data_IF_324536455110
#
_entry.id   IF_324536455110
#
_cell.length_a   1.000
_cell.length_b   1.000
_cell.length_c   1.000
_cell.angle_alpha   90.00
_cell.angle_beta   90.00
_cell.angle_gamma   90.00
#
_symmetry.space_group_name_H-M   'P 1'
#
loop_
_entity.id
_entity.type
_entity.pdbx_description
1 polymer ?
#
# COMPACT_ATOMS: atom_id res chain seq x y z
N UNK A 1 -7.38 29.14 -15.74
CA UNK A 1 -8.92 28.30 -15.24
C UNK A 1 -8.59 26.72 -15.29
N UNK A 2 -8.15 26.04 -13.91
CA UNK A 2 -7.74 24.59 -13.88
C UNK A 2 -8.97 24.02 -14.25
N UNK A 3 -9.21 22.70 -15.64
CA UNK A 3 -10.13 22.42 -16.21
C UNK A 3 -10.28 21.61 -14.91
N UNK A 4 -11.46 20.89 -14.89
CA UNK A 4 -12.40 19.50 -14.25
C UNK A 4 -11.42 18.12 -14.69
N UNK A 5 -10.71 18.43 -15.62
CA UNK A 5 -9.63 17.02 -16.07
C UNK A 5 -8.52 16.94 -15.43
N UNK A 6 -7.84 18.54 -15.06
CA UNK A 6 -7.10 18.21 -14.44
C UNK A 6 -6.38 18.46 -13.15
N UNK A 7 -7.97 18.48 -12.26
CA UNK A 7 -8.48 18.36 -10.87
C UNK A 7 -8.20 16.70 -10.85
N UNK A 8 -8.86 16.09 -11.45
CA UNK A 8 -8.91 14.49 -11.43
C UNK A 8 -7.98 13.93 -11.60
N UNK A 9 -6.85 14.52 -12.49
CA UNK A 9 -5.52 13.76 -12.54
C UNK A 9 -4.45 14.34 -11.16
N UNK A 10 -4.49 14.75 -10.44
CA UNK A 10 -3.96 15.39 -9.33
C UNK A 10 -4.67 14.82 -8.26
N UNK A 11 -5.45 14.62 -8.21
CA UNK A 11 -6.70 13.78 -7.08
C UNK A 11 -6.00 12.36 -6.88
N UNK A 12 -6.09 11.69 -8.37
CA UNK A 12 -5.40 10.67 -8.93
C UNK A 12 -4.13 10.37 -8.29
N UNK A 13 -3.30 11.47 -8.35
CA UNK A 13 -1.78 11.68 -7.69
C UNK A 13 -1.74 11.05 -6.29
N UNK A 14 -2.39 12.08 -5.67
CA UNK A 14 -2.11 12.29 -4.64
C UNK A 14 -2.93 10.72 -4.24
N UNK A 15 -3.86 10.21 -4.14
CA UNK A 15 -4.51 8.81 -4.00
C UNK A 15 -3.33 7.31 -4.31
N UNK A 16 -2.35 7.87 -5.02
CA UNK A 16 -1.24 7.22 -5.13
C UNK A 16 -0.08 7.61 -3.85
N UNK A 17 -0.09 8.78 -3.82
CA UNK A 17 1.16 9.17 -2.72
C UNK A 17 0.66 8.31 -1.56
N UNK A 18 -0.60 8.66 -0.82
CA UNK A 18 -1.08 8.00 -0.20
C UNK A 18 -0.92 6.50 0.44
N UNK A 19 -0.71 5.48 -0.56
CA UNK A 19 -0.38 4.70 -1.17
C UNK A 19 1.35 4.23 -0.84
N UNK A 20 2.19 4.79 -1.44
CA UNK A 20 3.28 4.71 -1.45
C UNK A 20 3.82 5.31 0.07
N UNK A 21 3.22 6.21 0.67
CA UNK A 21 3.60 6.93 2.31
C UNK A 21 3.15 5.17 2.91
N UNK A 22 2.09 4.73 3.23
CA UNK A 22 1.66 4.03 3.77
C UNK A 22 2.30 2.81 3.50
N UNK A 23 2.81 2.60 2.15
CA UNK A 23 3.75 1.36 2.24
C UNK A 23 4.99 1.33 2.81
N UNK A 24 5.31 2.35 2.50
CA UNK A 24 7.03 3.44 3.16
C UNK A 24 6.75 2.99 4.83
N UNK A 25 5.94 3.34 5.59
CA UNK A 25 5.71 3.30 7.33
C UNK A 25 5.56 1.99 7.61
N UNK A 26 5.02 1.43 6.83
CA UNK A 26 4.48 -0.67 6.71
C UNK A 26 6.18 -0.85 6.44
N UNK A 27 6.61 -0.90 5.80
CA UNK A 27 8.46 -1.39 5.70
C UNK A 27 9.11 -0.84 6.57
N UNK A 28 9.15 0.59 7.18
CA UNK A 28 10.06 0.49 8.12
C UNK A 28 9.26 -0.19 9.53
N UNK A 29 8.19 -0.43 10.02
CA UNK A 29 7.89 -1.12 11.01
C UNK A 29 8.41 -2.31 11.16
N UNK A 30 8.40 -3.09 9.88
CA UNK A 30 8.55 -4.46 9.56
C UNK A 30 10.98 -4.09 9.87
N UNK A 31 11.37 -3.13 9.32
CA UNK A 31 12.68 -3.32 9.49
C UNK A 31 13.03 -2.76 10.77
N UNK A 32 12.20 -2.33 11.68
CA UNK A 32 12.95 -2.12 13.20
C UNK A 32 11.78 -3.17 13.83
N UNK A 33 11.29 -4.11 13.12
CA UNK A 33 11.18 -5.12 13.72
C UNK A 33 9.83 -4.92 15.27
N UNK A 34 9.32 -3.82 14.69
CA UNK A 34 8.15 -3.05 15.54
C UNK A 34 7.01 -4.20 15.82
N UNK A 35 6.37 -3.86 17.13
CA UNK A 35 5.36 -4.83 17.49
C UNK A 35 3.95 -4.51 16.90
N UNK A 36 3.92 -3.09 16.48
CA UNK A 36 2.71 -3.01 15.05
C UNK A 36 3.07 -3.42 14.17
N UNK A 37 3.93 -3.79 13.36
CA UNK A 37 4.17 -4.60 12.12
C UNK A 37 3.01 -4.91 11.47
N UNK A 38 1.79 -5.93 12.04
CA UNK A 38 1.15 -6.23 11.06
C UNK A 38 -0.25 -5.61 11.32
N UNK A 39 -0.20 -4.61 12.35
CA UNK A 39 -1.22 -3.88 12.39
C UNK A 39 -0.91 -2.38 10.73
N UNK A 40 0.04 -2.42 11.48
CA UNK A 40 0.64 -1.53 9.85
C UNK A 40 0.09 -1.90 8.54
N UNK A 41 0.52 -3.47 8.38
CA UNK A 41 0.44 -3.74 7.01
C UNK A 41 -0.75 -4.02 6.39
N UNK A 42 -1.61 -4.09 7.67
CA UNK A 42 -3.00 -4.14 7.38
C UNK A 42 -3.93 -3.00 7.09
N UNK A 43 -3.51 -2.02 7.68
CA UNK A 43 -3.70 -0.65 7.51
C UNK A 43 -3.08 -0.18 5.91
N UNK A 44 -1.86 -0.41 5.89
CA UNK A 44 -1.33 -0.31 4.61
C UNK A 44 -2.18 -0.83 3.89
N UNK A 45 -3.03 -2.02 3.47
CA UNK A 45 -3.52 -2.59 2.54
C UNK A 45 -5.07 -2.06 2.22
N UNK A 46 -5.52 -1.32 3.80
CA UNK A 46 -6.86 -0.74 3.59
C UNK A 46 -6.61 0.93 3.01
N UNK A 47 -5.46 1.69 3.60
CA UNK A 47 -5.36 2.44 2.56
C UNK A 47 -5.58 2.58 1.19
N UNK A 48 -4.48 1.68 0.61
CA UNK A 48 -4.25 1.48 -0.79
C UNK A 48 -5.56 0.84 -1.52
N UNK A 49 -6.33 0.19 -0.82
CA UNK A 49 -7.44 -0.17 -1.35
C UNK A 49 -8.34 0.77 -1.76
N UNK A 50 -8.65 1.85 -0.54
CA UNK A 50 -9.59 2.59 -0.63
C UNK A 50 -9.18 3.73 -1.84
N UNK A 51 -7.82 3.77 -2.05
CA UNK A 51 -7.65 4.75 -2.39
C UNK A 51 -7.60 4.22 -4.44
N UNK A 52 -7.44 3.05 -4.47
CA UNK A 52 -8.09 2.24 -5.81
C UNK A 52 -9.42 2.78 -6.29
N UNK A 53 -10.52 2.42 -5.14
CA UNK A 53 -11.43 2.35 -5.30
C UNK A 53 -11.95 4.01 -5.52
N UNK A 54 -11.16 4.76 -4.78
CA UNK A 54 -11.37 6.13 -5.15
C UNK A 54 -10.83 7.04 -6.64
N UNK A 55 -9.99 6.35 -6.83
CA UNK A 55 -9.31 6.22 -8.33
C UNK A 55 -10.16 5.79 -9.79
N UNK A 56 -11.39 4.90 -9.23
CA UNK A 56 -12.74 4.44 -9.68
C UNK A 56 -13.53 5.21 -10.05
N UNK A 57 -14.12 5.86 -8.85
CA UNK A 57 -14.49 6.93 -8.88
C UNK A 57 -14.43 8.57 -9.52
N UNK A 58 -12.97 8.44 -9.92
CA UNK A 58 -12.67 9.74 -10.49
C UNK A 58 -12.39 9.30 -11.83
N UNK A 59 -12.67 8.58 -12.10
CA UNK A 59 -12.76 7.63 -13.96
C UNK A 59 -13.53 7.22 -14.02
N UNK A 60 -13.65 6.49 -15.60
CA UNK A 60 -14.15 6.68 -16.19
C UNK A 60 -13.86 4.75 -16.73
N UNK A 61 -12.91 4.22 -16.35
CA UNK A 61 -11.90 2.78 -16.49
C UNK A 61 -11.57 1.66 -15.79
N UNK A 62 -11.76 0.94 -15.93
CA UNK A 62 -11.01 -0.34 -14.65
C UNK A 62 -9.58 -0.39 -15.70
N UNK A 63 -9.04 0.23 -16.17
CA UNK A 63 -8.06 -0.08 -16.91
C UNK A 63 -6.95 1.53 -16.70
N UNK A 64 -7.48 2.28 -15.63
CA UNK A 64 -6.86 3.68 -14.97
C UNK A 64 -5.43 2.91 -14.77
N UNK A 65 -4.11 3.75 -15.07
CA UNK A 65 -3.03 2.96 -14.36
C UNK A 65 -2.86 3.58 -13.10
N UNK A 66 -3.14 4.78 -12.41
CA UNK A 66 -3.12 4.65 -11.33
C UNK A 66 -4.15 3.93 -10.14
N UNK A 67 -5.16 3.60 -10.52
CA UNK A 67 -5.68 2.30 -10.30
C UNK A 67 -5.17 1.27 -9.69
N UNK A 68 -4.58 0.63 -11.06
CA UNK A 68 -3.70 -0.44 -10.86
C UNK A 68 -2.51 -0.52 -10.40
N UNK A 69 -1.89 0.72 -10.26
CA UNK A 69 -0.75 1.65 -9.45
C UNK A 69 -0.62 1.60 -7.80
N UNK A 70 -2.35 1.65 -7.18
CA UNK A 70 -2.43 1.78 -6.02
C UNK A 70 -2.62 -0.06 -5.88
N UNK A 71 -2.98 -1.07 -6.68
CA UNK A 71 -3.52 -1.94 -6.28
C UNK A 71 -2.03 -2.98 -6.01
N UNK A 72 -1.33 -2.73 -7.21
CA UNK A 72 -0.02 -2.82 -6.59
C UNK A 72 0.47 -2.67 -5.46
N UNK A 73 0.68 -1.51 -4.98
CA UNK A 73 0.99 -1.44 -3.26
C UNK A 73 0.02 -2.22 -2.77
N UNK A 74 -1.32 -2.34 -2.92
CA UNK A 74 -1.88 -3.38 -1.81
C UNK A 74 -1.43 -4.88 -1.97
N UNK A 75 -1.07 -5.40 -3.59
CA UNK A 75 -0.17 -6.84 -3.30
C UNK A 75 1.05 -6.25 -2.24
N UNK A 76 2.11 -5.60 -2.64
CA UNK A 76 3.23 -5.10 -1.72
C UNK A 76 2.97 -5.15 -0.64
N UNK A 77 1.91 -4.13 0.56
CA UNK A 77 1.64 -4.62 1.61
C UNK A 77 1.10 -5.73 1.95
N UNK A 78 0.64 -6.34 1.48
CA UNK A 78 -0.20 -8.59 1.41
C UNK A 78 1.49 -8.72 1.68
N UNK A 79 2.29 -8.50 0.85
CA UNK A 79 3.74 -9.46 1.06
C UNK A 79 4.49 -9.58 2.14
N UNK A 80 4.11 -7.93 2.82
CA UNK A 80 5.10 -7.73 4.01
C UNK A 80 4.36 -8.55 5.19
N UNK A 81 3.07 -9.02 5.32
CA UNK A 81 3.29 -10.30 5.93
C UNK A 81 3.32 -11.49 5.91
N UNK A 82 3.97 -11.83 4.46
CA UNK A 82 5.20 -13.20 4.15
C UNK A 82 6.28 -12.71 4.95
N UNK A 83 7.25 -12.00 5.09
CA UNK A 83 8.43 -11.54 5.59
C UNK A 83 8.36 -12.06 7.19
N UNK A 84 7.07 -11.85 7.86
CA UNK A 84 7.02 -12.20 9.14
C UNK A 84 7.31 -13.60 9.41
N UNK A 85 6.79 -14.53 8.69
CA UNK A 85 6.25 -16.34 8.35
C UNK A 85 7.95 -16.55 8.38
N UNK A 86 8.83 -15.80 7.12
CA UNK A 86 10.20 -16.26 6.93
C UNK A 86 11.35 -16.07 8.29
N UNK A 87 11.01 -14.73 9.27
CA UNK A 87 11.77 -14.30 9.79
C UNK A 87 11.83 -15.24 11.05
N UNK A 88 10.68 -15.48 11.65
CA UNK A 88 10.30 -16.47 12.71
C UNK A 88 10.82 -17.82 12.51
N UNK A 89 10.36 -18.33 11.35
CA UNK A 89 11.57 -19.59 10.79
C UNK A 89 13.11 -19.27 11.04
N UNK A 90 13.35 -18.30 10.60
CA UNK A 90 15.07 -18.20 10.73
C UNK A 90 15.57 -18.03 12.24
N UNK A 91 14.98 -17.34 13.68
CA UNK A 91 15.10 -17.50 14.73
C UNK A 91 14.51 -18.80 15.28
N UNK A 92 13.73 -19.47 15.19
CA UNK A 92 13.83 -20.83 15.71
C UNK A 92 15.07 -21.75 14.75
N UNK A 93 15.67 -21.30 13.73
CA UNK A 93 16.42 -22.69 13.48
C UNK A 93 18.02 -21.90 14.45
N UNK A 94 18.09 -20.71 14.94
CA UNK A 94 18.98 -20.38 16.03
C UNK A 94 18.74 -21.13 17.37
N UNK A 95 17.91 -21.44 17.78
CA UNK A 95 17.80 -21.74 18.67
C UNK A 95 18.00 -23.00 19.21
N UNK A 96 18.80 -23.79 18.39
CA UNK A 96 18.79 -25.83 18.18
C UNK A 96 20.00 -25.35 18.39
#
# INVERSE_FOLDING_TARGET
MIGEKDTKLMEKTLLLEECMNAYKYAVETVQKNSPIMDEMAASCVEVCRKAAEECLTLGETENDRVYLMCLEYVHLCEELEGYKRLRQQKNMKKTV
#
